data_IF_589212948442
#
_entry.id   IF_589212948442
#
_cell.length_a   1.000
_cell.length_b   1.000
_cell.length_c   1.000
_cell.angle_alpha   90.00
_cell.angle_beta   90.00
_cell.angle_gamma   90.00
#
_symmetry.space_group_name_H-M   'P 1'
#
loop_
_entity.id
_entity.type
_entity.pdbx_description
1 polymer ?
#
# COMPACT_ATOMS: atom_id res chain seq x y z
N UNK A 1 -31.62 -39.17 -0.53
CA UNK A 1 -31.46 -37.91 0.14
C UNK A 1 -30.25 -38.26 1.26
N UNK A 2 -28.95 -38.19 1.11
CA UNK A 2 -28.20 -38.86 2.11
C UNK A 2 -28.10 -37.67 3.39
N UNK A 3 -28.41 -38.34 4.41
CA UNK A 3 -27.56 -37.29 5.72
C UNK A 3 -26.30 -36.79 5.90
N UNK A 4 -25.66 -35.99 5.87
CA UNK A 4 -24.27 -35.68 5.97
C UNK A 4 -24.39 -35.82 7.64
N UNK A 5 -23.73 -37.06 8.20
CA UNK A 5 -23.33 -37.01 9.49
C UNK A 5 -22.77 -36.00 10.36
N UNK A 6 -23.68 -35.33 11.43
CA UNK A 6 -23.67 -34.45 12.14
C UNK A 6 -21.77 -34.31 12.21
N UNK A 7 -21.22 -35.69 12.74
CA UNK A 7 -19.62 -36.09 13.42
C UNK A 7 -18.95 -34.87 11.99
N UNK A 8 -19.03 -35.08 10.81
CA UNK A 8 -17.89 -35.14 9.84
C UNK A 8 -18.55 -33.35 9.20
N UNK A 9 -19.76 -32.95 9.40
CA UNK A 9 -19.76 -31.07 9.96
C UNK A 9 -18.96 -30.80 11.14
N UNK A 10 -19.01 -31.40 12.21
CA UNK A 10 -18.40 -30.94 13.70
C UNK A 10 -16.88 -30.95 13.29
N UNK A 11 -15.89 -32.53 12.52
CA UNK A 11 -14.89 -32.38 11.57
C UNK A 11 -14.44 -31.39 11.07
N UNK A 12 -15.16 -30.79 10.54
CA UNK A 12 -15.20 -29.54 9.33
C UNK A 12 -15.17 -28.18 9.80
N UNK A 13 -15.35 -28.32 11.17
CA UNK A 13 -15.07 -26.63 12.05
C UNK A 13 -14.11 -26.91 12.79
N UNK A 14 -13.45 -27.97 12.82
CA UNK A 14 -12.33 -28.15 13.51
C UNK A 14 -11.33 -27.55 12.97
N UNK A 15 -11.06 -26.24 12.13
CA UNK A 15 -9.68 -26.14 11.53
C UNK A 15 -8.55 -25.78 12.57
N UNK A 16 -7.61 -26.31 12.34
CA UNK A 16 -6.50 -26.01 13.52
C UNK A 16 -6.39 -24.60 13.41
N UNK A 17 -6.19 -24.14 14.91
CA UNK A 17 -6.15 -22.69 15.07
C UNK A 17 -4.76 -21.68 14.89
N UNK A 18 -3.90 -22.76 13.56
CA UNK A 18 -2.64 -21.93 13.37
C UNK A 18 -2.33 -21.53 12.02
N UNK A 19 -3.05 -22.32 11.09
CA UNK A 19 -3.14 -22.12 9.62
C UNK A 19 -2.85 -20.52 9.46
N UNK A 20 -1.09 -19.92 9.55
CA UNK A 20 -1.06 -18.84 9.22
C UNK A 20 -1.31 -18.53 7.78
N UNK A 21 -2.86 -17.63 7.71
CA UNK A 21 -3.38 -17.32 6.54
C UNK A 21 -2.34 -16.63 5.99
N UNK A 22 -1.70 -16.73 4.68
CA UNK A 22 -0.91 -15.93 3.42
C UNK A 22 -0.21 -14.88 4.55
N UNK A 23 1.09 -14.62 4.77
CA UNK A 23 1.72 -13.59 4.52
C UNK A 23 1.82 -12.73 3.57
N UNK A 24 1.20 -11.09 3.70
CA UNK A 24 1.67 -10.32 2.52
C UNK A 24 2.94 -9.41 2.72
N UNK A 25 3.34 -8.73 1.65
CA UNK A 25 4.31 -8.30 2.03
C UNK A 25 3.80 -6.23 0.73
N UNK A 26 4.41 -5.90 1.99
CA UNK A 26 3.92 -4.67 1.18
C UNK A 26 5.28 -3.58 1.57
N UNK A 27 5.72 -2.24 0.19
CA UNK A 27 6.57 -1.74 0.61
C UNK A 27 5.70 -0.19 0.32
N UNK A 28 6.08 0.29 1.04
CA UNK A 28 5.39 2.02 0.87
C UNK A 28 6.20 3.44 2.05
N UNK A 29 5.20 4.46 1.59
CA UNK A 29 5.45 5.56 2.80
C UNK A 29 4.24 5.75 3.35
N UNK A 30 4.19 5.73 4.61
CA UNK A 30 3.53 6.11 5.49
C UNK A 30 3.93 7.61 5.41
N UNK A 31 2.51 8.20 5.98
CA UNK A 31 2.52 9.85 5.46
C UNK A 31 1.26 10.32 6.80
N UNK A 32 2.03 11.59 7.54
CA UNK A 32 1.31 12.06 8.29
C UNK A 32 -0.31 12.38 7.55
N UNK A 33 -1.37 12.72 8.34
CA UNK A 33 -2.26 13.18 7.63
C UNK A 33 -2.96 14.21 8.33
N UNK A 34 -3.27 15.42 7.90
CA UNK A 34 -4.01 16.57 8.73
C UNK A 34 -5.29 17.20 8.03
N UNK A 35 -6.21 16.66 8.69
CA UNK A 35 -8.04 16.59 7.99
C UNK A 35 -8.18 18.27 8.80
N UNK A 36 -8.96 18.54 7.51
CA UNK A 36 -9.45 19.60 8.09
C UNK A 36 -10.95 19.51 8.80
N UNK A 37 -10.98 20.23 10.10
CA UNK A 37 -12.37 20.04 10.37
C UNK A 37 -13.39 21.36 10.09
N UNK A 38 -12.52 22.39 9.54
CA UNK A 38 -13.68 23.34 9.19
C UNK A 38 -14.27 23.09 7.28
N UNK A 39 -15.12 23.59 6.80
CA UNK A 39 -15.38 23.95 5.25
C UNK A 39 -14.55 25.17 4.95
N UNK A 40 -13.76 24.66 3.85
CA UNK A 40 -12.71 26.40 3.07
C UNK A 40 -11.74 26.00 1.96
N UNK A 41 -10.97 26.93 1.61
CA UNK A 41 -9.92 26.71 1.69
C UNK A 41 -8.66 26.30 2.80
N UNK A 42 -7.62 25.96 2.63
CA UNK A 42 -7.08 24.94 3.30
C UNK A 42 -6.25 26.26 4.17
N UNK A 43 -5.57 27.01 3.65
CA UNK A 43 -4.71 28.06 3.63
C UNK A 43 -5.78 29.12 4.77
N UNK A 44 -7.03 29.04 4.87
CA UNK A 44 -8.11 29.65 5.83
C UNK A 44 -8.66 28.48 7.38
N UNK A 45 -8.14 27.51 7.22
CA UNK A 45 -8.69 26.76 8.27
C UNK A 45 -7.56 26.56 9.48
N UNK A 46 -7.91 26.30 10.47
CA UNK A 46 -7.24 26.99 12.16
C UNK A 46 -7.21 25.30 12.83
N UNK A 47 -8.34 24.63 12.63
CA UNK A 47 -8.02 23.60 13.40
C UNK A 47 -8.22 22.14 12.01
N UNK A 48 -7.07 20.86 12.74
CA UNK A 48 -6.76 20.20 11.96
C UNK A 48 -7.14 18.61 13.02
N UNK A 49 -7.50 17.49 12.34
CA UNK A 49 -7.14 16.66 13.25
C UNK A 49 -6.03 15.36 12.65
N UNK A 50 -5.31 14.46 13.00
CA UNK A 50 -4.23 14.35 12.92
C UNK A 50 -4.26 12.30 12.98
N UNK A 51 -4.16 12.02 11.62
CA UNK A 51 -4.16 10.57 11.33
C UNK A 51 -3.02 10.12 10.54
N UNK A 52 -3.48 8.67 10.33
CA UNK A 52 -1.90 8.44 9.51
C UNK A 52 -2.54 7.93 8.27
N UNK A 53 -2.01 8.56 6.69
CA UNK A 53 -2.39 8.03 5.72
C UNK A 53 -0.87 7.04 4.88
N UNK A 54 -1.14 6.39 3.85
CA UNK A 54 -0.53 6.31 2.92
C UNK A 54 -1.33 5.23 2.23
N UNK A 55 -1.19 4.35 0.75
CA UNK A 55 -1.73 4.04 0.32
C UNK A 55 -1.51 2.28 0.10
N UNK A 56 -0.10 2.12 0.45
CA UNK A 56 0.55 0.78 1.32
C UNK A 56 0.14 0.52 2.21
N UNK A 57 0.14 0.95 3.36
CA UNK A 57 0.20 1.49 4.54
C UNK A 57 -1.41 1.09 4.90
N UNK A 58 -2.66 1.72 4.24
CA UNK A 58 -4.24 1.68 4.33
C UNK A 58 -4.20 0.30 3.89
N UNK A 59 -3.68 -0.51 3.02
CA UNK A 59 -3.95 -1.67 3.07
C UNK A 59 -3.29 -2.80 3.74
N UNK A 60 -1.98 -2.62 4.15
CA UNK A 60 -1.58 -3.34 5.58
C UNK A 60 -2.82 -3.15 7.00
N UNK A 61 -2.85 -1.98 6.87
CA UNK A 61 -4.32 -2.15 8.14
C UNK A 61 -5.08 -2.94 7.75
N UNK A 62 -5.93 -2.81 6.81
CA UNK A 62 -6.81 -3.41 5.84
C UNK A 62 -6.77 -5.39 6.18
N UNK A 63 -5.80 -5.38 6.24
CA UNK A 63 -5.26 -7.10 5.79
C UNK A 63 -5.06 -7.48 7.61
N UNK A 64 -4.13 -6.70 8.23
CA UNK A 64 -4.08 -6.81 9.47
C UNK A 64 -5.48 -7.01 10.00
N UNK A 65 -6.39 -6.03 10.19
CA UNK A 65 -8.26 -6.40 10.24
C UNK A 65 -8.60 -7.24 9.96
N UNK A 66 -8.41 -7.95 9.03
CA UNK A 66 -8.61 -9.43 7.93
C UNK A 66 -8.39 -10.34 9.11
N UNK A 67 -7.12 -10.63 9.85
CA UNK A 67 -6.24 -11.47 10.42
C UNK A 67 -5.32 -11.84 9.51
N UNK A 68 -5.12 -11.39 8.17
CA UNK A 68 -3.78 -11.80 7.47
C UNK A 68 -2.17 -11.02 8.26
N UNK A 69 -1.15 -11.60 7.92
CA UNK A 69 -0.09 -11.01 8.51
C UNK A 69 -0.04 -10.17 7.40
N UNK A 70 0.59 -8.91 7.88
CA UNK A 70 0.98 -7.69 7.08
C UNK A 70 2.22 -7.19 7.31
N UNK A 71 3.27 -7.57 6.11
CA UNK A 71 4.89 -7.42 6.62
C UNK A 71 5.10 -5.92 5.54
N UNK A 72 4.99 -4.98 6.45
CA UNK A 72 5.13 -3.57 6.16
C UNK A 72 6.40 -2.75 6.05
N UNK A 73 7.10 -2.89 4.88
CA UNK A 73 8.38 -1.97 4.88
C UNK A 73 8.60 -0.61 5.00
N UNK A 74 9.01 -0.18 4.87
CA UNK A 74 8.92 1.25 5.41
C UNK A 74 9.78 1.65 6.07
N UNK A 75 10.57 3.27 5.63
CA UNK A 75 11.53 3.91 6.83
C UNK A 75 10.88 4.78 7.41
N UNK A 76 11.29 4.93 8.90
CA UNK A 76 10.61 6.06 9.68
C UNK A 76 11.34 7.12 10.48
N UNK A 77 10.95 8.13 10.16
CA UNK A 77 12.08 9.47 10.62
C UNK A 77 12.20 9.73 12.33
N UNK A 78 12.68 9.74 13.18
CA UNK A 78 13.27 10.30 14.19
C UNK A 78 11.88 11.41 14.75
N UNK A 79 11.20 11.62 14.10
CA UNK A 79 10.63 13.16 14.22
C UNK A 79 8.74 12.65 14.87
N UNK A 80 8.17 13.79 15.24
CA UNK A 80 6.68 13.52 15.77
C UNK A 80 5.89 12.56 15.00
N UNK A 81 5.71 12.71 13.43
CA UNK A 81 4.77 12.01 12.38
C UNK A 81 5.48 10.43 12.64
N UNK A 82 6.97 10.59 12.29
CA UNK A 82 7.50 8.81 12.92
C UNK A 82 7.04 8.18 13.87
N UNK A 83 7.09 8.66 15.06
CA UNK A 83 6.77 8.43 16.60
C UNK A 83 5.32 7.87 16.28
N UNK A 84 4.06 9.03 15.69
CA UNK A 84 3.04 8.77 15.73
C UNK A 84 3.01 7.52 14.58
N UNK A 85 3.17 6.89 13.19
CA UNK A 85 3.43 5.92 12.63
C UNK A 85 3.35 5.03 13.70
N UNK A 86 4.51 4.62 14.10
CA UNK A 86 5.18 3.52 14.68
C UNK A 86 4.09 3.23 16.10
N UNK A 87 3.38 4.23 16.62
CA UNK A 87 2.64 4.20 17.70
C UNK A 87 1.22 3.40 17.11
N UNK A 88 0.96 4.11 16.02
CA UNK A 88 0.03 3.27 15.09
C UNK A 88 -0.15 1.73 14.25
N UNK A 89 1.04 1.49 14.27
CA UNK A 89 1.62 -0.06 13.94
C UNK A 89 1.52 -0.84 15.03
N UNK A 90 1.79 -0.62 15.93
CA UNK A 90 1.99 -1.44 17.27
C UNK A 90 0.77 -1.81 18.31
N UNK A 91 -0.86 -0.97 17.50
CA UNK A 91 -2.00 -1.14 17.54
C UNK A 91 -2.70 -2.17 16.44
N UNK A 92 -1.85 -2.57 15.81
CA UNK A 92 -2.52 -3.48 14.87
C UNK A 92 -1.85 -4.82 15.08
N UNK A 93 -2.90 -5.88 15.01
CA UNK A 93 -2.28 -7.21 15.98
C UNK A 93 -1.80 -7.93 14.91
N UNK A 94 -1.75 -7.91 13.50
CA UNK A 94 -0.81 -8.69 12.62
C UNK A 94 0.12 -8.05 11.82
N UNK A 95 0.37 -6.24 12.13
CA UNK A 95 0.95 -5.67 11.44
C UNK A 95 2.82 -5.58 12.06
N UNK A 96 3.65 -6.29 11.04
CA UNK A 96 4.86 -6.21 11.05
C UNK A 96 5.84 -5.04 10.17
N UNK A 97 6.46 -4.77 11.12
CA UNK A 97 7.47 -3.60 10.34
C UNK A 97 8.63 -4.33 10.17
N UNK A 98 9.51 -4.22 8.90
CA UNK A 98 10.50 -5.19 8.84
C UNK A 98 11.68 -3.89 8.51
N UNK A 99 11.48 -2.17 8.60
CA UNK A 99 12.72 -1.84 8.39
C UNK A 99 12.81 -0.51 9.77
N UNK A 100 13.83 -0.42 9.61
CA UNK A 100 14.71 0.57 10.99
C UNK A 100 14.21 2.11 10.24
N UNK A 101 14.49 2.58 11.95
CA UNK A 101 15.12 3.54 12.24
C UNK A 101 15.87 4.15 11.93
N UNK A 102 16.55 5.21 10.89
CA UNK A 102 18.04 5.13 10.62
C UNK A 102 18.47 6.95 11.18
N UNK A 103 17.36 7.20 11.79
CA UNK A 103 17.47 8.95 12.24
C UNK A 103 17.67 10.26 10.96
N UNK A 104 17.80 9.74 10.08
CA UNK A 104 18.53 10.54 8.78
C UNK A 104 17.30 11.16 8.29
N UNK A 105 16.26 10.72 8.40
CA UNK A 105 15.29 11.25 7.39
C UNK A 105 14.14 11.87 8.52
N UNK A 106 13.14 12.65 7.79
CA UNK A 106 12.14 13.05 8.12
C UNK A 106 10.94 12.58 7.45
N UNK A 107 9.69 11.91 8.50
CA UNK A 107 8.34 12.04 7.80
C UNK A 107 7.56 12.68 7.45
N UNK A 108 7.16 12.30 6.36
CA UNK A 108 6.40 13.56 5.62
C UNK A 108 5.11 13.55 5.42
N UNK A 109 3.99 14.54 5.47
CA UNK A 109 2.60 14.94 5.62
C UNK A 109 1.62 15.47 4.60
N UNK A 110 0.54 15.29 4.80
CA UNK A 110 -0.27 15.94 3.67
C UNK A 110 -1.52 16.65 4.40
N UNK A 111 -1.83 17.74 4.35
CA UNK A 111 -3.17 18.04 4.63
C UNK A 111 -4.15 18.24 3.62
N UNK A 112 -5.30 17.87 4.01
CA UNK A 112 -6.74 17.28 3.66
C UNK A 112 -7.70 18.36 3.83
N UNK A 113 -8.12 18.95 2.90
CA UNK A 113 -9.17 19.97 2.73
C UNK A 113 -10.33 19.35 2.92
N UNK A 114 -11.49 19.67 3.26
CA UNK A 114 -13.28 19.26 4.05
C UNK A 114 -13.93 20.47 2.79
N UNK A 115 -15.02 19.53 2.12
CA UNK A 115 -15.77 20.04 1.10
C UNK A 115 -17.43 19.48 1.33
N UNK A 116 -18.15 20.25 1.06
CA UNK A 116 -19.45 19.58 0.75
C UNK A 116 -19.58 18.81 -0.62
N UNK A 117 -18.66 18.70 -1.28
CA UNK A 117 -19.18 18.25 -2.58
C UNK A 117 -18.27 17.96 -3.46
N UNK A 118 -17.83 16.79 -4.18
CA UNK A 118 -16.41 16.44 -5.11
C UNK A 118 -15.35 16.20 -4.05
N UNK A 119 -14.34 16.01 -4.30
CA UNK A 119 -12.70 15.16 -3.87
C UNK A 119 -11.98 16.35 -3.30
N UNK A 120 -12.05 16.74 -1.90
CA UNK A 120 -11.10 17.72 -1.27
C UNK A 120 -9.58 17.57 -1.65
N UNK A 121 -9.48 19.28 -1.62
CA UNK A 121 -8.00 19.55 -1.85
C UNK A 121 -6.90 18.79 -1.06
N UNK A 122 -5.89 18.35 -1.56
CA UNK A 122 -4.59 17.90 -0.97
C UNK A 122 -3.28 18.30 -1.16
N UNK A 123 -2.89 19.21 -0.34
CA UNK A 123 -1.72 19.53 -0.48
C UNK A 123 -0.73 18.33 0.25
N UNK A 124 0.31 18.13 -0.42
CA UNK A 124 1.40 17.23 -0.40
C UNK A 124 2.79 18.10 0.30
N UNK A 125 3.80 17.44 1.71
CA UNK A 125 4.91 17.47 1.80
C UNK A 125 5.41 16.41 2.23
N UNK A 126 5.56 16.14 0.62
CA UNK A 126 6.60 14.55 0.74
C UNK A 126 8.01 14.20 -0.11
N UNK A 127 8.52 15.67 -0.07
CA UNK A 127 10.39 15.74 -0.71
C UNK A 127 11.04 14.82 0.13
N UNK A 128 11.89 14.12 0.01
CA UNK A 128 13.28 13.97 0.48
C UNK A 128 12.45 13.43 1.79
N UNK A 129 11.39 12.53 2.00
CA UNK A 129 11.43 11.64 2.92
C UNK A 129 11.73 10.44 3.83
N UNK A 130 11.91 10.12 4.50
CA UNK A 130 12.77 9.00 5.48
C UNK A 130 12.32 7.51 4.12
N UNK A 131 11.10 7.33 3.84
CA UNK A 131 11.28 6.20 3.05
C UNK A 131 11.10 6.30 1.70
N UNK A 132 11.69 7.61 1.24
CA UNK A 132 12.03 7.59 -0.08
C UNK A 132 13.68 7.32 -0.05
N UNK A 133 14.06 7.27 0.50
CA UNK A 133 15.37 6.12 0.87
C UNK A 133 15.53 5.15 0.85
N UNK A 134 14.75 4.31 1.01
CA UNK A 134 14.64 2.86 0.81
C UNK A 134 15.27 2.58 -0.04
N UNK A 135 16.13 1.60 -0.27
CA UNK A 135 17.05 0.70 -1.42
C UNK A 135 17.04 -0.50 -1.89
N UNK A 136 17.36 -0.86 -2.81
CA UNK A 136 17.96 -2.47 -2.75
C UNK A 136 18.26 -3.46 -1.74
N UNK A 137 19.89 -2.32 -1.07
CA UNK A 137 19.90 -2.75 0.11
C UNK A 137 18.95 -3.26 1.06
N UNK A 138 18.07 -2.35 1.37
CA UNK A 138 17.38 -2.71 2.38
C UNK A 138 16.03 -3.56 2.12
N UNK A 139 16.02 -4.17 0.82
CA UNK A 139 15.36 -5.12 -0.17
C UNK A 139 15.88 -6.38 0.07
N UNK A 140 17.01 -6.22 -0.03
CA UNK A 140 18.35 -7.33 -0.17
C UNK A 140 17.89 -8.13 1.33
N UNK A 141 17.56 -7.45 2.44
CA UNK A 141 18.16 -8.03 3.91
C UNK A 141 16.58 -8.51 4.81
N UNK A 142 15.37 -8.30 3.59
CA UNK A 142 14.10 -8.63 4.13
C UNK A 142 14.04 -10.20 4.14
N UNK A 143 14.23 -10.82 5.02
CA UNK A 143 13.47 -11.85 5.48
C UNK A 143 11.45 -12.31 4.57
N UNK A 144 11.58 -12.79 3.68
CA UNK A 144 10.53 -13.62 2.78
C UNK A 144 10.15 -14.94 2.90
N UNK A 145 10.65 -15.56 3.97
CA UNK A 145 10.02 -16.76 4.06
C UNK A 145 8.92 -16.39 4.47
N UNK A 146 8.05 -17.75 4.58
CA UNK A 146 6.51 -18.37 4.23
C UNK A 146 5.79 -16.88 3.88
N UNK A 147 6.48 -15.93 3.24
CA UNK A 147 5.16 -14.84 2.05
C UNK A 147 5.00 -15.50 0.93
N UNK A 148 3.53 -15.35 0.84
CA UNK A 148 2.77 -15.92 -0.48
C UNK A 148 2.57 -14.53 -1.56
N UNK A 149 2.34 -13.18 -0.93
CA UNK A 149 1.82 -12.27 -1.46
C UNK A 149 2.92 -10.97 -1.44
N UNK A 150 2.84 -10.32 -3.15
CA UNK A 150 3.51 -8.96 -2.14
C UNK A 150 2.28 -8.04 -3.07
N UNK A 151 1.84 -7.06 -2.44
CA UNK A 151 1.43 -5.93 -2.90
C UNK A 151 2.14 -4.43 -3.32
N UNK A 152 2.22 -4.50 -4.52
CA UNK A 152 2.85 -3.03 -4.85
C UNK A 152 1.56 -2.08 -5.25
N UNK A 153 2.28 -0.72 -5.20
CA UNK A 153 1.51 0.40 -5.88
C UNK A 153 2.15 1.17 -6.93
N UNK A 154 1.61 2.29 -7.34
CA UNK A 154 2.16 3.09 -8.52
C UNK A 154 2.55 4.05 -8.04
N UNK A 155 2.46 4.46 -6.32
CA UNK A 155 2.97 5.75 -5.66
C UNK A 155 4.12 5.38 -5.50
N UNK A 156 5.01 4.77 -4.55
CA UNK A 156 5.42 4.28 -3.97
C UNK A 156 6.98 4.58 -4.68
N UNK A 157 7.06 4.08 -6.38
CA UNK A 157 7.81 4.06 -7.43
C UNK A 157 8.76 5.35 -7.39
N UNK A 158 6.83 6.25 -7.50
CA UNK A 158 7.34 7.57 -8.13
C UNK A 158 8.11 8.61 -6.67
N UNK A 159 8.17 8.15 -5.80
CA UNK A 159 8.51 8.65 -4.76
C UNK A 159 10.22 9.63 -4.98
N UNK A 160 10.48 8.51 -5.30
CA UNK A 160 12.40 8.65 -6.34
C UNK A 160 12.93 7.39 -6.98
N UNK A 161 13.93 7.68 -7.39
CA UNK A 161 14.84 6.50 -8.34
C UNK A 161 14.93 5.19 -7.15
N UNK A 162 15.70 5.42 -6.05
CA UNK A 162 16.12 4.58 -4.88
C UNK A 162 14.14 3.51 -4.72
N UNK A 163 13.50 4.66 -4.75
CA UNK A 163 12.07 3.95 -4.03
C UNK A 163 11.70 2.16 -5.44
N UNK A 164 11.74 3.21 -6.68
CA UNK A 164 11.38 2.89 -8.02
C UNK A 164 12.41 1.47 -8.28
N UNK A 165 13.49 1.59 -8.11
CA UNK A 165 14.96 0.52 -7.71
C UNK A 165 14.09 -0.61 -6.95
N UNK A 166 14.12 0.06 -5.64
CA UNK A 166 13.76 -1.07 -4.27
C UNK A 166 12.28 -1.48 -4.99
N UNK A 167 11.62 -1.30 -5.49
CA UNK A 167 10.44 -2.09 -5.93
C UNK A 167 10.59 -3.27 -6.74
N UNK A 168 11.40 -2.91 -7.97
CA UNK A 168 11.93 -3.41 -8.86
C UNK A 168 12.33 -4.50 -8.20
N UNK A 169 13.48 -4.62 -7.14
CA UNK A 169 13.98 -5.82 -6.72
C UNK A 169 13.26 -6.44 -5.81
N UNK A 170 12.26 -5.91 -5.12
CA UNK A 170 11.31 -6.75 -4.35
C UNK A 170 10.31 -7.61 -5.26
N UNK A 171 9.76 -6.97 -6.54
CA UNK A 171 9.02 -7.61 -7.52
C UNK A 171 10.13 -8.89 -8.19
N UNK A 172 11.21 -8.55 -8.39
CA UNK A 172 12.26 -10.06 -8.50
C UNK A 172 12.25 -11.03 -7.78
N UNK A 173 12.29 -10.69 -6.32
CA UNK A 173 12.53 -12.06 -5.38
C UNK A 173 11.43 -12.34 -4.90
N UNK A 174 10.04 -11.80 -5.47
CA UNK A 174 8.96 -11.93 -4.91
C UNK A 174 8.55 -13.25 -5.99
N UNK A 175 8.97 -12.96 -7.20
CA UNK A 175 8.81 -13.69 -8.70
C UNK A 175 9.80 -14.89 -8.07
N UNK A 176 10.81 -15.08 -7.58
CA UNK A 176 11.97 -16.11 -7.86
C UNK A 176 11.44 -16.66 -6.50
N UNK A 177 10.01 -16.49 -5.31
CA UNK A 177 9.97 -17.25 -4.47
C UNK A 177 8.68 -18.07 -4.64
N UNK A 178 8.03 -17.84 -6.35
CA UNK A 178 6.60 -18.28 -6.81
C UNK A 178 5.79 -17.27 -5.65
N UNK A 179 6.17 -16.11 -5.12
CA UNK A 179 4.71 -15.05 -4.89
C UNK A 179 3.73 -14.58 -5.65
N UNK A 180 2.75 -14.46 -5.51
CA UNK A 180 1.62 -13.65 -5.81
C UNK A 180 1.62 -12.44 -5.92
N UNK A 181 2.24 -11.64 -7.56
CA UNK A 181 2.14 -10.14 -7.08
C UNK A 181 1.13 -9.18 -7.48
N UNK A 182 0.18 -8.07 -6.86
CA UNK A 182 -0.93 -7.75 -7.29
C UNK A 182 -0.11 -6.48 -7.03
N UNK A 183 -0.82 -5.42 -8.19
CA UNK A 183 -0.37 -4.02 -8.24
C UNK A 183 -1.45 -3.33 -8.49
N UNK A 184 -1.50 -1.82 -7.91
CA UNK A 184 -2.93 -1.13 -8.07
C UNK A 184 -1.35 0.23 -8.68
N UNK A 185 -1.72 0.43 -9.97
CA UNK A 185 -1.51 1.54 -10.76
C UNK A 185 -1.45 3.27 -9.92
N UNK A 186 -2.37 3.42 -9.11
CA UNK A 186 -2.93 4.65 -8.29
C UNK A 186 -2.27 5.97 -8.74
N UNK A 187 -2.64 5.90 -9.35
CA UNK A 187 -1.86 7.13 -10.33
C UNK A 187 -1.77 8.19 -9.88
N UNK A 188 -0.70 9.29 -9.65
CA UNK A 188 -0.35 10.32 -9.29
C UNK A 188 0.70 11.16 -9.91
N UNK A 189 -0.24 11.97 -10.89
CA UNK A 189 0.55 12.68 -11.86
C UNK A 189 1.36 13.32 -11.59
N UNK A 190 1.53 14.22 -10.48
CA UNK A 190 2.28 15.42 -9.91
C UNK A 190 3.34 14.36 -9.12
N UNK A 191 3.58 13.52 -9.18
CA UNK A 191 4.78 12.29 -8.68
C UNK A 191 5.98 12.43 -9.69
N UNK A 192 5.41 12.00 -10.99
CA UNK A 192 6.37 11.78 -11.96
C UNK A 192 6.80 13.61 -12.94
N UNK A 193 7.99 13.33 -13.38
CA UNK A 193 8.60 14.03 -14.12
C UNK A 193 7.39 15.04 -15.18
N UNK A 194 6.37 13.50 -16.12
CA UNK A 194 5.73 14.07 -17.30
C UNK A 194 5.23 12.47 -17.57
N UNK A 195 4.43 12.98 -18.33
CA UNK A 195 2.79 11.45 -18.29
C UNK A 195 4.34 10.14 -18.99
N UNK A 196 4.69 10.63 -20.07
CA UNK A 196 5.38 9.41 -20.83
C UNK A 196 6.26 8.67 -19.53
N UNK A 197 7.09 9.01 -18.72
CA UNK A 197 7.63 8.36 -17.68
C UNK A 197 6.55 7.48 -16.58
N UNK A 198 5.76 8.42 -16.51
CA UNK A 198 4.77 7.44 -15.65
C UNK A 198 4.15 6.74 -16.02
N UNK A 199 3.74 6.80 -17.48
CA UNK A 199 3.30 5.37 -18.16
C UNK A 199 4.07 4.42 -18.48
N UNK A 200 5.16 4.43 -18.95
CA UNK A 200 6.22 3.75 -19.49
C UNK A 200 6.81 3.11 -17.90
N UNK A 201 7.00 3.71 -16.98
CA UNK A 201 7.45 2.86 -15.84
C UNK A 201 5.94 2.07 -15.36
N UNK A 202 5.40 2.70 -14.90
CA UNK A 202 3.44 1.31 -14.78
C UNK A 202 3.22 0.42 -15.63
N UNK A 203 3.34 0.48 -16.69
CA UNK A 203 2.86 -0.26 -17.27
C UNK A 203 4.63 -1.40 -17.44
N UNK A 204 5.63 -1.24 -16.88
CA UNK A 204 6.75 -1.85 -16.59
C UNK A 204 6.20 -2.78 -15.60
N UNK A 205 5.76 -2.33 -14.78
CA UNK A 205 5.35 -2.70 -13.17
C UNK A 205 4.54 -3.76 -13.34
N UNK A 206 3.38 -3.32 -14.62
CA UNK A 206 1.92 -3.98 -14.16
C UNK A 206 2.46 -5.47 -14.92
N UNK A 207 3.40 -4.99 -16.13
CA UNK A 207 3.57 -6.27 -16.68
C UNK A 207 4.57 -7.98 -15.40
N UNK A 208 4.82 -7.33 -14.50
CA UNK A 208 5.45 -8.14 -13.92
C UNK A 208 4.30 -8.42 -12.57
N UNK A 209 3.52 -8.85 -12.65
CA UNK A 209 2.70 -8.46 -12.15
C UNK A 209 1.58 -9.65 -12.25
N UNK A 210 0.87 -10.36 -11.02
CA UNK A 210 -0.07 -11.19 -11.63
C UNK A 210 -1.64 -10.70 -11.58
N UNK A 211 -1.19 -9.85 -10.86
CA UNK A 211 -3.22 -9.32 -10.83
C UNK A 211 -2.92 -7.56 -10.84
N UNK A 212 -4.02 -7.03 -11.74
CA UNK A 212 -3.41 -5.50 -11.96
C UNK A 212 -4.55 -4.73 -11.74
N UNK A 213 -5.15 -4.34 -10.38
CA UNK A 213 -6.70 -3.59 -10.01
C UNK A 213 -6.46 -1.96 -10.27
N UNK A 214 -6.41 -1.87 -11.37
CA UNK A 214 -6.64 -0.03 -11.79
C UNK A 214 -7.80 0.26 -11.47
N UNK A 215 -8.01 1.23 -11.15
CA UNK A 215 -9.43 2.35 -10.89
C UNK A 215 -10.02 2.41 -12.69
N UNK A 216 -11.44 2.70 -12.44
CA UNK A 216 -12.26 2.86 -13.50
C UNK A 216 -11.60 4.01 -14.58
N UNK A 217 -11.10 4.83 -14.06
CA UNK A 217 -10.81 6.02 -14.30
C UNK A 217 -8.91 5.64 -14.95
N UNK A 218 -8.46 5.36 -14.23
CA UNK A 218 -6.88 5.03 -14.53
C UNK A 218 -6.59 3.39 -15.46
N UNK A 219 -7.44 2.59 -15.80
CA UNK A 219 -8.10 1.56 -16.57
C UNK A 219 -7.95 2.80 -18.38
N UNK A 220 -8.28 3.75 -18.34
CA UNK A 220 -8.09 4.48 -19.58
C UNK A 220 -6.34 5.03 -20.11
N UNK A 221 -6.15 4.72 -19.11
CA UNK A 221 -4.62 5.25 -19.53
C UNK A 221 -3.60 3.85 -19.89
N UNK A 222 -4.42 2.96 -19.19
CA UNK A 222 -4.09 1.43 -19.59
C UNK A 222 -4.29 0.94 -20.74
N UNK A 223 -4.27 1.33 -21.90
CA UNK A 223 -4.86 0.81 -23.00
C UNK A 223 -3.94 -0.04 -23.70
N UNK A 224 -2.54 -0.11 -23.29
CA UNK A 224 -1.35 -0.58 -23.80
C UNK A 224 -1.51 -2.02 -22.88
N UNK A 225 -1.95 -2.39 -21.76
CA UNK A 225 -1.60 -3.63 -20.86
C UNK A 225 -2.27 -4.61 -21.63
N UNK A 226 -1.50 -5.56 -22.20
CA UNK A 226 -2.00 -6.65 -23.20
C UNK A 226 -2.94 -7.59 -21.72
N UNK A 227 -3.99 -8.04 -22.48
CA UNK A 227 -5.44 -9.03 -21.90
C UNK A 227 -4.65 -9.99 -21.19
N UNK A 228 -4.12 -9.88 -19.82
CA UNK A 228 -4.11 -10.79 -18.99
C UNK A 228 -4.50 -10.56 -17.82
N UNK A 229 -5.44 -10.95 -17.13
CA UNK A 229 -6.25 -10.90 -16.01
C UNK A 229 -6.39 -9.74 -15.31
N UNK A 230 -7.12 -8.61 -15.79
CA UNK A 230 -7.91 -7.51 -15.37
C UNK A 230 -9.01 -8.07 -14.75
N UNK A 231 -9.11 -8.22 -13.46
CA UNK A 231 -10.37 -8.66 -12.61
C UNK A 231 -11.08 -6.73 -13.00
N UNK A 232 -12.57 -7.35 -13.87
CA UNK A 232 -13.33 -5.99 -13.56
C UNK A 232 -13.61 -6.01 -11.99
N UNK A 233 -13.69 -4.69 -11.59
CA UNK A 233 -14.00 -4.60 -10.03
C UNK A 233 -15.59 -4.84 -10.57
N UNK A 234 -15.89 -5.72 -9.37
CA UNK A 234 -17.38 -5.94 -9.21
C UNK A 234 -18.35 -4.45 -8.90
N UNK A 235 -19.26 -3.21 -9.48
CA UNK A 235 -20.10 -2.55 -9.00
C UNK A 235 -21.19 -3.43 -8.97
N UNK A 236 -20.95 -3.93 -7.85
CA UNK A 236 -22.78 -3.73 -6.95
C UNK A 236 -24.02 -2.92 -7.21
N UNK A 237 -24.48 -2.80 -8.34
CA UNK A 237 -25.92 -2.19 -9.07
C UNK A 237 -26.38 -2.46 -7.78
N UNK A 238 -26.72 -1.47 -6.82
CA UNK A 238 -27.62 -1.72 -5.73
C UNK A 238 -28.61 -1.05 -6.64
N UNK A 239 -30.23 -1.73 -6.79
CA UNK A 239 -31.04 -1.16 -7.53
C UNK A 239 -31.78 -1.03 -5.99
#
# INVERSE_FOLDING_TARGET
>A
MEFVDEAELQKAAEEPEDEVRGRIVLVGEPMGLFIAEELGELEDVTHFSAAVAGAEYNVAVGLSRLDHEALYCTRLGDDPVGKTHFKEHERQPRFRRTCDRDGHGFDRFMMKGRTEAGDPKIAYFRRNSAASQISTHDIDKLDLYGCDFLHVTGIFPAVSKSALDAVKRLMSRAKALDMFISFDPNLRPQLWKDEKEMVRTLNSLAQEADLVLPGLSEAKFSQSVTRRRVLRSFTTSAA
#
